data_IF_109933714439
#
_entry.id   IF_109933714439
#
_cell.length_a   1.000
_cell.length_b   1.000
_cell.length_c   1.000
_cell.angle_alpha   90.00
_cell.angle_beta   90.00
_cell.angle_gamma   90.00
#
_symmetry.space_group_name_H-M   'P 1'
#
loop_
_entity.id
_entity.type
_entity.pdbx_description
1 polymer ?
#
# COMPACT_ATOMS: atom_id res chain seq x y z
N UNK A 1 -39.58 12.40 -2.82
CA UNK A 1 -38.42 11.70 -3.77
C UNK A 1 -37.44 12.76 -3.44
N UNK A 2 -36.52 13.25 -2.42
CA UNK A 2 -35.30 14.09 -2.65
C UNK A 2 -34.35 13.78 -1.59
N UNK A 3 -35.12 12.93 -0.73
CA UNK A 3 -33.80 12.47 0.19
C UNK A 3 -32.97 11.00 0.28
N UNK A 4 -33.53 10.63 -1.51
CA UNK A 4 -32.51 9.32 -1.59
C UNK A 4 -31.21 9.56 -2.16
N UNK A 5 -31.03 10.91 -2.75
CA UNK A 5 -30.02 11.21 -3.27
C UNK A 5 -28.31 11.91 -2.61
N UNK A 6 -28.90 12.17 -1.34
CA UNK A 6 -27.83 12.60 -0.56
C UNK A 6 -27.21 11.63 0.24
N UNK A 7 -27.96 10.30 0.61
CA UNK A 7 -27.68 9.01 0.99
C UNK A 7 -26.49 8.38 0.44
N UNK A 8 -27.01 8.22 -0.89
CA UNK A 8 -25.75 7.60 -1.68
C UNK A 8 -25.20 8.05 -2.04
N UNK A 9 -25.05 9.29 -2.01
CA UNK A 9 -23.19 10.27 -2.16
C UNK A 9 -22.52 10.20 -0.91
N UNK A 10 -23.19 10.03 -0.11
CA UNK A 10 -22.26 9.88 1.30
C UNK A 10 -21.78 8.70 1.68
N UNK A 11 -22.47 7.32 1.09
CA UNK A 11 -22.12 6.18 1.05
C UNK A 11 -21.02 5.92 -0.04
N UNK A 12 -21.29 6.22 -0.87
CA UNK A 12 -20.14 6.02 -2.18
C UNK A 12 -18.86 7.16 -1.60
N UNK A 13 -18.65 8.30 -1.23
CA UNK A 13 -17.57 8.92 -0.87
C UNK A 13 -17.11 8.08 0.48
N UNK A 14 -17.60 7.63 1.35
CA UNK A 14 -17.09 6.75 2.61
C UNK A 14 -16.07 5.43 2.19
N UNK A 15 -16.90 4.55 0.69
CA UNK A 15 -16.44 3.83 0.71
C UNK A 15 -15.03 4.01 -0.18
N UNK A 16 -15.17 5.10 -0.79
CA UNK A 16 -13.91 5.32 -1.72
C UNK A 16 -12.33 6.20 -0.70
N UNK A 17 -13.21 6.47 0.01
CA UNK A 17 -12.39 6.52 1.41
C UNK A 17 -11.49 5.61 1.92
N UNK A 18 -12.73 4.47 2.53
CA UNK A 18 -11.38 3.49 3.08
C UNK A 18 -10.73 2.43 1.89
N UNK A 19 -11.33 2.54 0.96
CA UNK A 19 -11.08 2.27 -0.68
C UNK A 19 -9.34 2.70 -0.55
N UNK A 20 -8.86 3.73 -0.42
CA UNK A 20 -8.22 4.46 -0.84
C UNK A 20 -7.07 4.84 0.06
N UNK A 21 -7.30 4.71 1.79
CA UNK A 21 -6.99 4.42 3.26
C UNK A 21 -6.29 3.39 3.28
N UNK A 22 -6.68 1.93 2.65
CA UNK A 22 -6.66 1.04 3.03
C UNK A 22 -5.44 0.61 1.49
N UNK A 23 -5.87 0.94 0.65
CA UNK A 23 -5.01 0.83 -0.56
C UNK A 23 -3.60 1.32 -0.20
N UNK A 24 -3.48 2.93 0.39
CA UNK A 24 -2.24 3.50 0.59
C UNK A 24 -1.41 2.76 1.70
N UNK A 25 -2.04 2.24 2.76
CA UNK A 25 -1.56 1.26 3.86
C UNK A 25 -1.11 0.35 3.39
N UNK A 26 -1.77 -0.01 3.03
CA UNK A 26 -0.70 -1.27 2.26
C UNK A 26 0.48 -1.06 0.77
N UNK A 27 0.34 -0.53 0.69
CA UNK A 27 1.48 0.12 -0.02
C UNK A 27 2.35 0.71 0.54
N UNK A 28 2.45 1.17 1.39
CA UNK A 28 3.43 2.04 2.29
C UNK A 28 4.02 0.73 3.35
N UNK A 29 3.20 -0.10 3.70
CA UNK A 29 3.82 -1.29 5.09
C UNK A 29 4.44 -2.03 3.88
N UNK A 30 4.07 -2.48 2.43
CA UNK A 30 4.99 -3.55 1.63
C UNK A 30 6.34 -2.80 1.70
N UNK A 31 6.53 -1.47 1.58
CA UNK A 31 7.57 -0.73 1.27
C UNK A 31 8.46 -0.66 2.67
N UNK A 32 8.04 -0.12 3.79
CA UNK A 32 8.52 -0.35 4.83
C UNK A 32 9.08 -1.39 5.69
N UNK A 33 8.63 -3.03 5.16
CA UNK A 33 8.89 -3.93 5.43
C UNK A 33 10.19 -4.33 4.90
N UNK A 34 10.02 -3.88 3.60
CA UNK A 34 11.19 -4.11 2.59
C UNK A 34 12.24 -3.61 2.99
N UNK A 35 12.52 -1.96 3.48
CA UNK A 35 13.31 -1.50 3.56
C UNK A 35 13.61 -1.64 4.86
N UNK A 36 12.92 -2.10 6.02
CA UNK A 36 13.57 -2.73 7.01
C UNK A 36 14.41 -4.21 7.15
N UNK A 37 14.03 -4.93 6.28
CA UNK A 37 14.19 -6.32 6.15
C UNK A 37 15.74 -6.24 5.06
N UNK A 38 15.62 -5.22 4.33
CA UNK A 38 17.28 -4.51 3.62
C UNK A 38 18.24 -3.97 4.81
N UNK A 39 17.55 -3.21 5.57
CA UNK A 39 18.86 -3.39 6.79
C UNK A 39 19.21 -4.24 7.92
N UNK A 40 17.96 -5.01 8.07
CA UNK A 40 18.19 -6.22 8.55
C UNK A 40 19.47 -7.34 7.97
N UNK A 41 19.65 -6.86 6.54
CA UNK A 41 20.31 -7.59 5.74
C UNK A 41 19.62 -8.99 5.35
N UNK A 42 18.86 -9.29 4.49
CA UNK A 42 18.13 -9.96 3.90
C UNK A 42 18.18 -9.61 2.49
N UNK A 43 18.14 -10.63 1.57
CA UNK A 43 18.62 -10.92 0.23
C UNK A 43 17.02 -10.57 -0.26
N UNK A 44 17.77 -9.65 -1.35
CA UNK A 44 16.45 -9.09 -2.57
C UNK A 44 15.62 -10.03 -2.67
N UNK A 45 16.02 -11.15 -3.08
CA UNK A 45 15.22 -12.57 -3.55
C UNK A 45 13.48 -12.52 -2.20
N UNK A 46 14.39 -12.84 -1.59
CA UNK A 46 13.31 -13.30 -0.36
C UNK A 46 12.46 -11.78 0.42
N UNK A 47 13.05 -10.83 0.34
CA UNK A 47 11.67 -9.32 0.14
C UNK A 47 11.16 -9.63 -0.69
N UNK A 48 11.62 -9.58 -2.12
CA UNK A 48 10.78 -9.67 -3.38
C UNK A 48 9.48 -10.50 -2.92
N UNK A 49 9.82 -12.00 -2.51
CA UNK A 49 9.01 -12.65 -2.30
C UNK A 49 7.78 -12.37 -0.80
N UNK A 50 8.62 -12.04 -0.14
CA UNK A 50 7.63 -11.12 1.47
C UNK A 50 6.82 -10.34 1.40
N UNK A 51 7.31 -9.49 0.52
CA UNK A 51 6.68 -7.82 0.10
C UNK A 51 5.82 -8.01 -1.38
N UNK A 52 5.99 -9.06 -1.99
CA UNK A 52 5.17 -8.74 -3.33
C UNK A 52 6.00 -7.62 -4.12
N UNK A 53 7.02 -7.12 -3.93
CA UNK A 53 8.07 -5.87 -4.13
C UNK A 53 9.43 -6.83 -5.90
N UNK A 54 9.37 -6.25 -6.68
CA UNK A 54 10.18 -6.54 -7.65
C UNK A 54 11.18 -6.30 -6.91
N UNK A 55 12.44 -7.11 -7.52
CA UNK A 55 13.97 -6.48 -7.21
C UNK A 55 13.92 -5.45 -7.51
N UNK A 56 13.66 -4.93 -8.62
CA UNK A 56 13.94 -3.08 -9.39
C UNK A 56 13.21 -1.90 -8.10
N UNK A 57 12.48 -2.73 -7.82
CA UNK A 57 11.45 -1.63 -7.20
C UNK A 57 12.14 -2.16 -5.26
N UNK A 58 12.32 -2.75 -5.23
CA UNK A 58 13.74 -3.14 -3.47
C UNK A 58 14.92 -2.65 -3.87
N UNK A 59 15.48 -2.23 -5.13
CA UNK A 59 16.56 -1.37 -5.16
C UNK A 59 16.37 -0.40 -4.79
N UNK A 60 15.20 0.40 -5.64
CA UNK A 60 15.30 1.86 -5.59
C UNK A 60 14.84 2.24 -3.97
N UNK A 61 14.12 1.56 -3.20
CA UNK A 61 14.32 1.86 -2.27
C UNK A 61 15.24 1.90 -0.90
N UNK A 62 16.63 1.13 -1.48
CA UNK A 62 18.04 1.36 -0.80
C UNK A 62 18.55 2.90 -1.77
N UNK A 63 18.21 3.32 -2.57
CA UNK A 63 18.86 4.42 -2.74
C UNK A 63 18.67 6.20 -2.20
N UNK A 64 17.12 5.47 -1.21
CA UNK A 64 17.09 6.87 -0.41
C UNK A 64 17.21 7.02 0.88
#
# INVERSE_FOLDING_TARGET
MQEDAEDIALEESFKEGEAKGKAEGIKENAIVIAKKMLKEGYPMEDISKLTELTIEEIKKLKEE
#
